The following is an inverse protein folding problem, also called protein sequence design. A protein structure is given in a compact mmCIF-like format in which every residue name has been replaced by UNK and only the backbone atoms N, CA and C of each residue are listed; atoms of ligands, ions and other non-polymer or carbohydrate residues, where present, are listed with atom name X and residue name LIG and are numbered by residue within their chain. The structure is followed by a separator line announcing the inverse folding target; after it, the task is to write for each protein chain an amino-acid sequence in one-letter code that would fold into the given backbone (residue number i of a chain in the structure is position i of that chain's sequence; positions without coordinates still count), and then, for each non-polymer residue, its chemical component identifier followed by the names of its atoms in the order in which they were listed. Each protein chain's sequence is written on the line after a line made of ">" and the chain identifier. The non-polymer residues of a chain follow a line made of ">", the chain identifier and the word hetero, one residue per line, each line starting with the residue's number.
data_IF_780518464541
#
_entry.id   IF_780518464541
#
_cell.length_a   1.000
_cell.length_b   1.000
_cell.length_c   1.000
_cell.angle_alpha   90.00
_cell.angle_beta   90.00
_cell.angle_gamma   90.00
#
_symmetry.space_group_name_H-M   'P 1'
#
loop_
_entity.id
_entity.type
_entity.pdbx_description
1 polymer ?
#
# COMPACT_ATOMS: atom_id res chain seq x y z
N UNK A 1 -9.98 11.13 24.15
CA UNK A 1 -8.83 10.32 23.85
C UNK A 1 -9.33 9.55 22.22
N UNK A 2 -8.31 10.40 21.36
CA UNK A 2 -8.75 9.08 19.93
C UNK A 2 -7.88 8.00 20.12
N UNK A 3 -8.91 7.17 19.45
CA UNK A 3 -8.61 6.24 19.27
C UNK A 3 -7.98 5.40 17.79
N UNK A 4 -6.76 5.03 17.67
CA UNK A 4 -6.53 4.55 16.85
C UNK A 4 -7.50 3.09 16.25
N UNK A 5 -7.49 3.10 14.90
CA UNK A 5 -8.33 1.84 14.52
C UNK A 5 -7.66 1.75 13.03
N UNK A 6 -7.69 0.27 12.60
CA UNK A 6 -7.17 -0.37 11.23
C UNK A 6 -8.26 -0.70 10.75
N UNK A 7 -8.78 -0.31 9.66
CA UNK A 7 -9.63 -0.73 9.06
C UNK A 7 -9.93 -0.71 7.55
N UNK A 8 -10.93 -1.50 6.82
CA UNK A 8 -11.05 -1.58 5.45
C UNK A 8 -11.12 -0.61 4.45
N UNK A 9 -10.69 0.08 3.80
CA UNK A 9 -10.23 1.29 2.62
C UNK A 9 -12.01 1.15 1.91
N UNK A 10 -12.65 2.62 2.09
CA UNK A 10 -13.28 2.77 1.24
C UNK A 10 -13.83 4.18 0.72
N UNK A 11 -14.37 4.83 -0.35
CA UNK A 11 -13.98 5.89 -1.03
C UNK A 11 -14.06 6.99 -0.20
N UNK A 12 -14.90 7.25 1.33
CA UNK A 12 -14.78 8.00 2.38
C UNK A 12 -13.12 8.29 2.47
N UNK A 13 -12.40 7.37 2.30
CA UNK A 13 -11.05 7.61 2.83
C UNK A 13 -10.00 7.92 2.02
N UNK A 14 -10.96 8.16 0.72
CA UNK A 14 -9.82 8.12 -0.32
C UNK A 14 -8.47 9.72 -0.02
N UNK A 15 -9.38 10.74 -0.23
CA UNK A 15 -8.99 12.18 0.23
C UNK A 15 -7.55 11.89 1.39
N UNK A 16 -7.99 11.19 2.11
CA UNK A 16 -6.62 10.97 2.99
C UNK A 16 -5.35 10.19 2.91
N UNK A 17 -6.13 9.42 2.26
CA UNK A 17 -4.80 8.15 1.18
C UNK A 17 -4.22 9.61 0.28
N UNK A 18 -4.68 10.05 -0.52
CA UNK A 18 -4.14 10.72 -1.36
C UNK A 18 -2.92 11.64 -0.88
N UNK A 19 -3.46 12.19 0.13
CA UNK A 19 -2.95 13.19 1.08
C UNK A 19 -1.30 12.74 1.17
N UNK A 20 -1.33 11.30 2.28
CA UNK A 20 -0.32 10.51 2.17
C UNK A 20 0.52 10.48 1.08
N UNK A 21 0.09 9.72 0.66
CA UNK A 21 0.82 9.99 -0.71
C UNK A 21 1.23 10.77 -1.50
N UNK A 22 0.87 12.26 -1.55
CA UNK A 22 1.03 13.51 -1.71
C UNK A 22 2.22 13.63 -0.96
N UNK A 23 2.27 13.49 0.27
CA UNK A 23 3.68 14.45 1.26
C UNK A 23 4.60 12.70 0.64
N UNK A 24 4.21 11.69 -0.12
CA UNK A 24 6.02 11.34 -0.41
C UNK A 24 5.74 11.21 -1.75
N UNK A 25 5.66 12.52 -2.05
CA UNK A 25 6.04 12.43 -3.74
C UNK A 25 5.58 11.29 -5.21
N UNK A 26 4.77 11.27 -4.77
CA UNK A 26 4.31 9.44 -5.48
C UNK A 26 3.45 10.16 -6.73
N UNK A 27 3.75 10.73 -7.27
CA UNK A 27 2.79 11.73 -8.37
C UNK A 27 1.78 10.47 -9.07
N UNK A 28 2.12 8.99 -9.33
CA UNK A 28 1.60 8.00 -10.14
C UNK A 28 0.41 8.06 -9.59
N UNK A 29 0.22 8.21 -7.93
CA UNK A 29 -1.75 7.65 -7.17
C UNK A 29 -2.18 9.82 -7.18
N UNK A 30 -1.25 10.24 -7.65
CA UNK A 30 -2.03 11.82 -6.89
C UNK A 30 -2.69 12.47 -8.62
N UNK A 31 -2.07 12.03 -9.69
CA UNK A 31 -2.49 12.47 -11.20
C UNK A 31 -4.18 12.24 -11.72
N UNK A 32 -4.59 11.14 -10.75
CA UNK A 32 -5.81 10.78 -11.34
C UNK A 32 -6.22 9.75 -10.14
N UNK A 33 -7.63 10.83 -9.69
CA UNK A 33 -7.66 10.06 -7.86
C UNK A 33 -8.76 9.40 -8.26
N UNK A 34 -9.73 9.11 -9.46
CA UNK A 34 -10.63 8.14 -10.09
C UNK A 34 -9.57 6.61 -10.44
N UNK A 35 -8.62 6.59 -11.05
CA UNK A 35 -7.89 5.75 -11.20
C UNK A 35 -7.23 5.16 -10.17
N UNK A 36 -6.80 6.19 -9.01
CA UNK A 36 -6.07 5.56 -7.24
C UNK A 36 -7.04 4.73 -6.82
N UNK A 37 -8.87 5.60 -7.24
CA UNK A 37 -9.58 4.76 -5.79
C UNK A 37 -9.75 3.53 -6.89
N UNK A 38 -10.03 3.00 -8.00
CA UNK A 38 -10.25 1.82 -8.61
C UNK A 38 -8.59 0.31 -8.46
N UNK A 39 -7.66 1.08 -8.78
CA UNK A 39 -6.56 0.66 -7.68
C UNK A 39 -6.45 0.02 -6.12
N UNK A 40 -7.10 1.09 -5.85
CA UNK A 40 -6.69 0.42 -3.66
C UNK A 40 -8.39 -0.30 -3.46
N UNK A 41 -8.94 -0.38 -4.28
CA UNK A 41 -10.59 -1.50 -4.83
C UNK A 41 -10.55 -2.59 -5.57
N UNK A 42 -9.14 -2.94 -6.28
CA UNK A 42 -9.42 -3.71 -7.15
C UNK A 42 -9.47 -5.24 -6.57
N UNK A 43 -9.88 -6.06 -7.11
CA UNK A 43 -10.14 -7.40 -7.02
C UNK A 43 -8.63 -8.00 -6.64
N UNK A 44 -8.17 -9.02 -5.36
CA UNK A 44 -7.05 -9.41 -5.17
C UNK A 44 -6.05 -8.33 -4.50
N UNK A 45 -6.51 -6.80 -4.04
CA UNK A 45 -6.21 -6.10 -3.47
C UNK A 45 -6.64 -6.13 -2.10
N UNK A 46 -5.81 -6.17 -1.32
CA UNK A 46 -6.28 -5.81 0.41
C UNK A 46 -5.79 -4.31 0.75
N UNK A 47 -6.47 -3.21 1.21
CA UNK A 47 -6.44 -1.81 1.17
C UNK A 47 -6.77 -1.37 2.61
N UNK A 48 -5.57 -1.53 3.78
CA UNK A 48 -5.96 -0.62 5.06
C UNK A 48 -5.57 0.31 5.04
N UNK A 49 -7.00 1.00 6.00
CA UNK A 49 -6.28 2.53 6.73
C UNK A 49 -6.25 2.42 8.27
N UNK A 50 -5.75 3.51 8.42
CA UNK A 50 -5.14 3.81 9.57
C UNK A 50 -5.80 4.77 10.28
N UNK A 51 -6.81 4.63 11.15
CA UNK A 51 -7.93 6.38 11.46
C UNK A 51 -7.30 6.59 12.88
N UNK A 52 -6.73 7.82 13.00
CA UNK A 52 -7.03 8.32 14.42
C UNK A 52 -8.10 9.55 14.52
N UNK A 53 -9.16 9.92 15.52
CA UNK A 53 -10.09 11.18 15.32
C UNK A 53 -10.75 11.30 13.98
N UNK A 54 -10.51 10.34 13.45
CA UNK A 54 -11.64 10.55 11.92
C UNK A 54 -10.50 10.59 10.73
N UNK A 55 -8.98 10.96 11.09
CA UNK A 55 -8.23 11.05 9.72
C UNK A 55 -7.30 10.04 9.21
N UNK A 56 -6.84 9.70 8.11
CA UNK A 56 -6.30 8.80 7.65
C UNK A 56 -4.62 9.21 8.42
N UNK A 57 -3.87 8.00 9.26
CA UNK A 57 -3.02 8.87 9.98
C UNK A 57 -1.67 7.39 8.99
N UNK A 58 -2.24 6.56 8.02
CA UNK A 58 -1.29 5.37 7.67
C UNK A 58 -2.32 5.13 6.88
N UNK A 59 -1.70 4.08 5.95
CA UNK A 59 -2.48 3.22 4.39
C UNK A 59 -1.60 2.41 4.02
N UNK A 60 -2.37 0.95 4.04
CA UNK A 60 -0.96 -0.30 2.89
C UNK A 60 -2.30 -1.10 2.24
N UNK A 61 -1.48 -1.09 1.20
CA UNK A 61 -1.96 -2.13 -0.16
C UNK A 61 -1.08 -2.91 -0.32
N UNK A 62 -2.19 -4.11 -0.38
CA UNK A 62 -1.27 -5.80 -0.33
C UNK A 62 -1.91 -5.97 -1.51
N UNK A 63 -1.16 -6.59 -2.50
CA UNK A 63 -1.42 -7.21 -3.88
C UNK A 63 -1.55 -9.14 -3.12
N UNK A 64 -2.41 -9.66 -3.72
CA UNK A 64 -2.09 -11.18 -3.07
C UNK A 64 -3.24 -12.05 -4.02
N UNK A 65 -2.66 -13.10 -3.98
CA UNK A 65 -3.13 -14.25 -4.57
C UNK A 65 -4.11 -15.21 -3.93
N UNK A 66 -3.95 -14.88 -2.57
CA UNK A 66 -4.67 -15.09 -1.67
C UNK A 66 -4.24 -16.80 -1.04
N UNK A 67 -3.18 -17.17 -1.32
CA UNK A 67 -2.87 -18.54 -1.07
C UNK A 67 -1.41 -18.55 -1.10
N UNK A 68 -0.15 -17.78 -1.64
CA UNK A 68 0.57 -18.13 -1.17
C UNK A 68 1.92 -16.70 -1.36
N UNK A 69 1.87 -16.21 -2.53
CA UNK A 69 2.31 -15.06 -2.62
C UNK A 69 1.22 -13.73 -2.30
N UNK A 70 1.84 -12.56 -1.55
CA UNK A 70 1.46 -11.24 -1.40
C UNK A 70 2.89 -10.19 -1.96
N UNK A 71 2.59 -9.33 -2.20
CA UNK A 71 3.54 -7.87 -2.00
C UNK A 71 2.64 -6.68 -1.75
N UNK A 72 3.71 -6.13 -1.20
CA UNK A 72 3.54 -4.72 -0.52
C UNK A 72 3.53 -3.57 -2.07
N UNK A 73 2.42 -3.13 -2.74
CA UNK A 73 2.68 -2.15 -3.36
C UNK A 73 2.78 -0.44 -2.98
N UNK A 74 2.05 -0.55 -1.61
CA UNK A 74 2.21 1.03 -0.66
C UNK A 74 1.91 0.36 0.92
N UNK A 75 3.03 1.37 1.18
CA UNK A 75 2.99 1.43 3.23
C UNK A 75 3.36 2.66 3.53
N UNK A 76 2.81 3.42 3.68
CA UNK A 76 2.67 4.94 4.39
C UNK A 76 2.33 4.83 5.75
N UNK A 77 3.15 6.03 6.57
CA UNK A 77 2.72 6.57 7.92
C UNK A 77 2.76 7.80 7.82
N UNK A 78 1.97 8.66 8.38
CA UNK A 78 2.39 9.73 8.33
C UNK A 78 3.41 10.14 9.46
N UNK A 79 4.22 11.28 9.38
CA UNK A 79 4.93 11.38 9.72
C UNK A 79 5.55 11.59 11.14
N UNK A 80 3.88 12.49 11.83
CA UNK A 80 3.96 12.63 13.27
C UNK A 80 3.44 11.31 14.00
N UNK A 81 3.37 10.05 13.01
CA UNK A 81 2.91 9.07 13.15
C UNK A 81 3.84 7.65 13.64
N UNK A 82 5.31 8.22 12.94
CA UNK A 82 6.29 6.93 12.96
C UNK A 82 7.37 7.21 14.22
N UNK A 83 7.99 5.91 14.37
CA UNK A 83 8.30 5.56 15.40
C UNK A 83 7.41 4.86 16.35
N UNK A 84 6.11 4.54 16.25
CA UNK A 84 4.86 3.93 16.92
C UNK A 84 4.64 2.37 16.54
N UNK A 85 5.08 2.12 15.95
CA UNK A 85 4.71 0.93 15.42
C UNK A 85 3.76 0.38 14.41
N UNK A 86 3.17 1.69 13.93
CA UNK A 86 2.20 1.62 13.17
C UNK A 86 1.96 1.24 11.61
N UNK A 87 3.63 0.86 11.20
CA UNK A 87 3.53 0.63 9.79
C UNK A 87 4.12 -1.15 10.18
N UNK A 88 4.23 -1.56 11.31
CA UNK A 88 4.13 -2.69 11.54
C UNK A 88 3.05 -3.53 11.57
N UNK A 89 2.18 -2.94 12.32
CA UNK A 89 0.56 -3.04 12.44
C UNK A 89 -0.02 -3.32 10.93
N UNK A 90 0.11 -1.90 10.25
CA UNK A 90 -0.75 -2.26 8.83
C UNK A 90 0.37 -3.10 8.27
N UNK A 91 1.12 -3.55 8.70
CA UNK A 91 2.21 -5.09 7.47
C UNK A 91 1.55 -6.48 7.40
N UNK A 92 1.11 -6.14 9.73
CA UNK A 92 0.78 -7.75 9.89
C UNK A 92 -0.68 -8.11 9.69
N UNK A 93 -1.26 -6.55 9.71
CA UNK A 93 -3.14 -6.47 9.63
C UNK A 93 -2.99 -6.99 8.02
N UNK A 94 -2.13 -6.70 7.21
CA UNK A 94 -2.88 -6.60 5.89
C UNK A 94 -2.46 -8.09 5.46
N UNK A 95 -1.35 -8.44 5.75
CA UNK A 95 -1.20 -10.12 4.99
C UNK A 95 -2.33 -11.07 6.16
N UNK A 96 -2.36 -10.77 7.19
CA UNK A 96 -3.56 -11.57 7.25
C UNK A 96 -4.73 -11.76 7.00
N UNK A 97 -5.34 -10.07 6.10
CA UNK A 97 -6.76 -9.83 5.61
C UNK A 97 -6.44 -10.34 4.28
N UNK A 98 -4.86 -10.66 3.61
CA UNK A 98 -4.78 -10.30 2.31
C UNK A 98 -4.87 -12.00 1.69
N UNK A 99 -4.32 -13.22 3.19
CA UNK A 99 -3.59 -13.98 2.26
C UNK A 99 -2.48 -14.26 1.97
N UNK A 100 -2.00 -15.33 2.14
CA UNK A 100 -0.53 -15.58 1.15
C UNK A 100 0.74 -16.19 2.86
N UNK A 101 1.59 -17.11 2.17
CA UNK A 101 2.65 -17.23 2.80
C UNK A 101 3.75 -16.79 3.17
N UNK A 102 3.58 -15.84 2.26
CA UNK A 102 5.22 -14.73 2.50
C UNK A 102 4.36 -13.56 1.25
N UNK A 103 5.45 -12.67 1.90
CA UNK A 103 5.08 -11.39 1.70
C UNK A 103 6.55 -10.56 1.10
N UNK A 104 6.40 -10.27 -0.07
CA UNK A 104 7.48 -9.17 -0.73
C UNK A 104 7.13 -7.65 -0.85
N UNK A 105 8.33 -7.50 -0.03
CA UNK A 105 8.39 -5.64 -0.11
C UNK A 105 9.31 -5.34 -0.84
N UNK A 106 9.18 -4.18 -1.14
CA UNK A 106 10.01 -3.42 -2.28
C UNK A 106 10.04 -2.28 -1.74
N UNK A 107 11.24 -1.42 -1.40
CA UNK A 107 11.69 -0.41 -0.67
C UNK A 107 13.14 0.33 -1.03
N UNK A 108 13.27 1.38 -0.74
CA UNK A 108 14.59 2.32 -0.47
C UNK A 108 14.87 2.66 0.63
N UNK A 109 14.16 2.55 1.70
CA UNK A 109 14.25 2.69 3.05
C UNK A 109 15.37 1.58 3.79
N UNK A 110 16.65 1.33 3.80
CA UNK A 110 17.31 0.47 4.54
C UNK A 110 17.25 0.45 5.85
N UNK A 111 17.49 -1.28 6.43
CA UNK A 111 17.09 -1.27 8.19
C UNK A 111 15.59 -1.68 8.57
N UNK A 112 14.86 -0.98 7.77
CA UNK A 112 13.11 -1.49 8.29
C UNK A 112 12.64 -2.47 8.34
N UNK A 113 12.92 -3.42 7.03
CA UNK A 113 12.50 -4.43 7.23
C UNK A 113 13.06 -5.79 7.84
N UNK A 114 14.89 -5.26 7.88
CA UNK A 114 15.71 -6.60 8.61
C UNK A 114 15.45 -6.95 10.03
N UNK A 115 15.01 -5.83 10.67
CA UNK A 115 14.67 -5.81 12.07
C UNK A 115 13.56 -6.73 12.23
N UNK A 116 12.36 -7.64 11.43
CA UNK A 116 11.58 -8.33 11.31
C UNK A 116 11.97 -9.44 11.10
N UNK A 117 13.24 -9.97 10.94
CA UNK A 117 13.77 -11.14 10.65
C UNK A 117 13.76 -10.99 8.73
N UNK A 118 13.27 -10.24 8.21
CA UNK A 118 13.72 -10.39 6.47
C UNK A 118 15.05 -10.53 5.97
N UNK A 119 14.53 -11.31 5.06
CA UNK A 119 15.58 -11.70 3.65
C UNK A 119 15.68 -10.91 2.75
N UNK A 120 16.80 -10.64 2.34
CA UNK A 120 17.14 -9.04 1.23
C UNK A 120 16.64 -10.10 -0.14
N UNK A 121 16.45 -9.78 -1.08
CA UNK A 121 16.00 -9.99 -2.32
C UNK A 121 16.42 -8.63 -3.05
N UNK A 122 16.88 -9.04 -4.76
CA UNK A 122 16.98 -7.84 -5.68
C UNK A 122 15.60 -8.14 -6.42
N UNK A 123 15.26 -6.77 -6.20
CA UNK A 123 14.09 -6.11 -7.05
C UNK A 123 13.97 -5.22 -8.35
N UNK A 124 13.83 -5.30 -9.66
CA UNK A 124 13.16 -4.22 -10.47
C UNK A 124 12.02 -4.09 -10.84
N UNK A 125 11.95 -2.99 -11.19
CA UNK A 125 10.72 -1.91 -11.58
C UNK A 125 10.76 -2.16 -13.34
N UNK A 126 10.31 -2.53 -14.02
CA UNK A 126 9.74 -2.50 -15.02
C UNK A 126 8.54 -1.78 -15.67
N UNK A 127 8.38 -0.82 -16.31
CA UNK A 127 7.46 -0.15 -17.05
C UNK A 127 6.78 -0.29 -18.44
N UNK A 128 5.99 0.05 -18.88
CA UNK A 128 5.35 -0.50 -20.66
C UNK A 128 6.36 0.25 -21.21
N UNK A 129 7.07 1.47 -20.93
CA UNK A 129 7.90 2.16 -21.58
C UNK A 129 9.01 0.73 -22.06
N UNK A 130 9.36 0.48 -20.96
CA UNK A 130 11.01 -0.69 -21.01
C UNK A 130 10.12 -1.76 -21.58
N UNK A 131 9.27 -2.10 -21.69
CA UNK A 131 9.35 -3.45 -22.60
C UNK A 131 8.52 -3.28 -24.14
N UNK A 132 8.60 -1.98 -24.52
CA UNK A 132 8.00 -1.33 -25.60
C UNK A 132 6.53 -1.87 -26.15
N UNK A 133 5.79 -1.54 -24.58
CA UNK A 133 4.34 -1.53 -24.78
C UNK A 133 3.76 0.04 -25.11
N UNK A 134 2.41 -0.25 -25.33
CA UNK A 134 1.88 1.52 -25.38
C UNK A 134 1.56 1.46 -23.76
N UNK A 135 1.81 3.11 -23.72
CA UNK A 135 1.51 3.98 -22.50
C UNK A 135 0.71 3.76 -21.78
N UNK A 136 -0.68 3.86 -22.38
CA UNK A 136 -2.44 3.76 -21.46
C UNK A 136 -1.87 2.09 -21.88
N UNK A 137 -2.05 0.85 -20.31
CA UNK A 137 -3.05 -0.02 -20.44
C UNK A 137 -3.84 -0.35 -21.23
N UNK A 138 -4.70 -1.75 -21.64
CA UNK A 138 -6.00 -1.72 -21.94
C UNK A 138 -6.80 -1.66 -21.22
N UNK A 139 -8.38 -1.31 -21.45
CA UNK A 139 -9.17 -1.24 -20.30
C UNK A 139 -9.46 -2.86 -19.28
N UNK A 140 -9.64 -2.38 -18.19
CA UNK A 140 -9.35 -3.52 -17.96
C UNK A 140 -10.95 -4.63 -17.81
N UNK A 141 -10.70 -5.38 -17.70
CA UNK A 141 -12.03 -6.83 -17.98
C UNK A 141 -12.98 -7.31 -17.13
N UNK A 142 -14.13 -6.87 -17.23
CA UNK A 142 -15.21 -6.91 -16.31
C UNK A 142 -15.35 -7.91 -15.96
#
# INVERSE_FOLDING_TARGET
>A
MSELSIEPFDAAHLDGVVALVAAEGWSEYTVDIERTCRALSAPGVTTLVAIDDGRVVGAIQVQSDGVIQAHVSMLLVDRDWRGRRLGFGLLREGLERAGGVRLDVRTRTEGYYERFGASRSLGFRLTREHLALSLEPPPTAK
#
